data_IF_047680407194
#
_entry.id   IF_047680407194
#
_cell.length_a   1.000
_cell.length_b   1.000
_cell.length_c   1.000
_cell.angle_alpha   90.00
_cell.angle_beta   90.00
_cell.angle_gamma   90.00
#
_symmetry.space_group_name_H-M   'P 1'
#
loop_
_entity.id
_entity.type
_entity.pdbx_description
1 polymer ?
#
# COMPACT_ATOMS: atom_id res chain seq x y z
N UNK A 1 -53.34 18.06 9.22
CA UNK A 1 -53.49 19.42 9.08
C UNK A 1 -54.99 18.40 8.45
N UNK A 2 -55.85 19.48 9.84
CA UNK A 2 -57.13 19.21 9.52
C UNK A 2 -57.64 19.99 8.17
N UNK A 3 -59.04 19.31 6.99
CA UNK A 3 -58.97 19.52 6.00
C UNK A 3 -59.80 20.30 6.48
N UNK A 4 -60.31 21.74 6.43
CA UNK A 4 -61.76 22.19 6.34
C UNK A 4 -62.51 21.71 5.28
N UNK A 5 -63.50 21.26 5.75
CA UNK A 5 -64.94 21.00 5.24
C UNK A 5 -65.53 22.48 5.51
N UNK A 6 -65.42 23.32 4.17
CA UNK A 6 -66.67 24.25 4.25
C UNK A 6 -67.65 23.81 3.63
N UNK A 7 -68.89 23.81 4.74
CA UNK A 7 -70.17 23.89 4.86
C UNK A 7 -70.94 25.15 3.41
N UNK A 8 -71.21 24.96 2.14
CA UNK A 8 -72.01 25.87 1.93
C UNK A 8 -73.16 26.23 2.08
N UNK A 9 -73.66 27.37 2.99
CA UNK A 9 -74.72 27.39 3.34
C UNK A 9 -75.50 28.68 2.69
N UNK A 10 -76.95 28.29 1.85
CA UNK A 10 -77.50 29.32 1.10
C UNK A 10 -78.25 29.85 1.44
N UNK A 11 -78.87 31.08 1.67
CA UNK A 11 -80.45 31.52 2.16
C UNK A 11 -80.84 31.75 0.82
N UNK A 12 -81.79 30.88 0.98
CA UNK A 12 -83.57 31.11 -0.20
C UNK A 12 -83.85 32.41 0.05
N UNK A 13 -83.84 33.08 -1.66
CA UNK A 13 -85.39 33.46 -1.92
C UNK A 13 -86.22 32.92 -2.62
N UNK A 14 -87.61 33.42 -1.74
CA UNK A 14 -88.79 32.80 -2.62
C UNK A 14 -88.68 33.41 -4.16
N UNK A 15 -89.19 32.37 -5.05
CA UNK A 15 -89.34 33.26 -6.09
C UNK A 15 -90.23 32.01 -6.38
N UNK A 16 -91.87 32.42 -7.02
CA UNK A 16 -92.69 31.29 -7.48
C UNK A 16 -93.26 30.89 -8.48
N UNK A 17 -92.17 30.17 -9.17
CA UNK A 17 -92.58 29.37 -10.06
C UNK A 17 -93.06 27.71 -9.47
N UNK A 18 -93.80 27.00 -10.19
CA UNK A 18 -93.34 25.33 -10.15
C UNK A 18 -92.08 24.71 -10.54
N UNK A 19 -91.44 24.87 -9.55
CA UNK A 19 -89.97 23.79 -9.98
C UNK A 19 -90.65 22.20 -10.94
N UNK A 20 -89.74 21.99 -11.29
CA UNK A 20 -89.95 20.89 -12.48
C UNK A 20 -88.99 19.75 -11.51
N UNK A 21 -89.58 19.00 -11.67
CA UNK A 21 -89.02 17.76 -10.89
C UNK A 21 -87.24 17.24 -11.95
N UNK A 22 -86.46 17.09 -11.65
CA UNK A 22 -85.42 16.38 -12.26
C UNK A 22 -84.47 17.50 -12.75
N UNK A 23 -84.87 18.83 -13.35
CA UNK A 23 -84.72 19.66 -14.33
C UNK A 23 -83.25 20.44 -13.71
N UNK A 24 -83.22 20.33 -13.26
CA UNK A 24 -81.68 20.56 -12.14
C UNK A 24 -80.63 19.62 -12.80
N UNK A 25 -80.92 18.15 -12.97
CA UNK A 25 -80.38 16.76 -12.98
C UNK A 25 -79.38 17.07 -13.97
N UNK A 26 -77.86 16.25 -13.97
CA UNK A 26 -77.28 16.42 -14.81
C UNK A 26 -77.56 15.22 -15.22
N UNK A 27 -77.52 14.85 -17.09
CA UNK A 27 -77.83 13.75 -17.77
C UNK A 27 -76.19 12.87 -17.32
N UNK A 28 -76.64 11.42 -16.75
CA UNK A 28 -75.92 10.32 -16.67
C UNK A 28 -74.70 10.19 -17.88
N UNK A 29 -75.07 10.06 -18.84
CA UNK A 29 -75.09 9.89 -20.25
C UNK A 29 -73.13 10.85 -20.36
N UNK A 30 -73.56 12.40 -19.82
CA UNK A 30 -72.89 13.14 -20.15
C UNK A 30 -71.54 13.33 -19.08
N UNK A 31 -72.14 12.48 -17.89
CA UNK A 31 -70.33 12.58 -17.46
C UNK A 31 -69.22 11.46 -17.77
N UNK A 32 -68.05 12.30 -17.67
CA UNK A 32 -66.99 11.34 -18.67
C UNK A 32 -65.83 11.88 -17.37
N UNK A 33 -65.38 10.26 -17.03
CA UNK A 33 -64.10 10.20 -16.12
C UNK A 33 -63.16 9.88 -16.76
N UNK A 34 -61.92 10.74 -16.63
CA UNK A 34 -60.65 10.93 -17.61
C UNK A 34 -59.23 10.39 -16.54
N UNK A 35 -58.44 9.54 -16.54
CA UNK A 35 -57.27 9.46 -15.27
C UNK A 35 -56.16 9.75 -16.02
N UNK A 36 -55.25 10.55 -15.29
CA UNK A 36 -54.55 11.81 -15.74
C UNK A 36 -53.41 10.59 -15.70
N UNK A 37 -52.46 10.69 -17.16
CA UNK A 37 -50.79 10.33 -16.99
C UNK A 37 -50.54 8.80 -16.01
N UNK A 38 -51.95 7.85 -16.09
CA UNK A 38 -51.34 7.03 -15.34
C UNK A 38 -50.86 6.92 -13.67
N UNK A 39 -51.21 8.25 -13.62
CA UNK A 39 -51.01 8.31 -11.53
C UNK A 39 -52.43 8.05 -11.02
N UNK A 40 -53.18 8.16 -9.84
CA UNK A 40 -54.26 8.00 -8.81
C UNK A 40 -55.43 9.22 -9.39
N UNK A 41 -55.08 10.03 -10.59
CA UNK A 41 -55.63 11.44 -10.19
C UNK A 41 -56.13 11.16 -11.50
N UNK A 42 -57.51 11.89 -11.33
CA UNK A 42 -58.46 11.90 -12.07
C UNK A 42 -59.25 13.05 -12.51
N UNK A 43 -59.70 13.28 -13.58
CA UNK A 43 -60.94 14.58 -14.36
C UNK A 43 -61.94 13.56 -14.17
N UNK A 44 -63.15 14.69 -14.20
CA UNK A 44 -63.85 14.24 -13.66
C UNK A 44 -65.10 15.11 -14.58
N UNK A 45 -65.86 15.08 -16.06
CA UNK A 45 -65.93 16.14 -16.68
C UNK A 45 -67.83 15.88 -17.21
N UNK A 46 -68.75 16.80 -17.28
CA UNK A 46 -70.60 16.97 -17.49
C UNK A 46 -70.39 17.86 -18.19
N UNK A 47 -71.86 17.79 -19.01
CA UNK A 47 -72.88 18.73 -19.45
C UNK A 47 -73.39 19.50 -18.35
N UNK A 48 -73.90 20.67 -18.74
CA UNK A 48 -74.89 21.60 -17.77
C UNK A 48 -76.57 20.98 -18.17
N UNK A 49 -77.42 20.95 -16.96
CA UNK A 49 -78.83 20.45 -17.45
C UNK A 49 -79.31 21.63 -18.62
N UNK A 50 -79.86 21.01 -19.15
CA UNK A 50 -81.00 21.83 -20.44
C UNK A 50 -81.53 23.24 -19.77
N UNK A 51 -82.42 22.55 -19.39
CA UNK A 51 -83.09 24.26 -18.70
C UNK A 51 -83.64 24.01 -17.16
N UNK A 52 -82.57 24.28 -16.45
CA UNK A 52 -82.50 24.51 -14.89
C UNK A 52 -83.84 25.27 -14.25
N UNK A 53 -84.05 24.86 -13.03
CA UNK A 53 -85.07 25.61 -12.37
C UNK A 53 -84.55 27.11 -11.85
N UNK A 54 -83.45 26.97 -12.25
CA UNK A 54 -82.40 28.35 -11.70
C UNK A 54 -81.31 28.20 -11.89
N UNK A 55 -80.41 29.64 -11.59
CA UNK A 55 -79.00 29.71 -11.62
C UNK A 55 -78.29 28.74 -11.32
N UNK A 56 -77.30 27.95 -11.97
CA UNK A 56 -76.73 26.81 -11.54
C UNK A 56 -75.15 27.67 -10.82
N UNK A 57 -75.09 27.58 -9.20
CA UNK A 57 -74.23 28.49 -8.25
C UNK A 57 -72.89 27.51 -8.54
N UNK A 58 -72.98 25.91 -8.00
CA UNK A 58 -72.13 25.22 -8.19
C UNK A 58 -72.52 23.58 -8.36
N UNK A 59 -71.59 23.00 -8.24
CA UNK A 59 -71.78 21.40 -8.59
C UNK A 59 -70.92 20.76 -7.47
N UNK A 60 -71.82 19.98 -6.84
CA UNK A 60 -70.86 18.80 -5.82
C UNK A 60 -70.77 17.38 -6.75
N UNK A 61 -69.58 17.00 -6.63
CA UNK A 61 -69.07 15.86 -6.95
C UNK A 61 -68.35 15.13 -6.12
N UNK A 62 -68.96 13.92 -5.46
CA UNK A 62 -68.68 13.20 -4.85
C UNK A 62 -68.09 11.31 -5.29
N UNK A 63 -67.18 11.31 -4.96
CA UNK A 63 -66.34 9.76 -5.67
C UNK A 63 -66.56 8.68 -4.31
N UNK A 64 -66.96 7.68 -4.30
CA UNK A 64 -67.02 6.88 -3.68
C UNK A 64 -66.59 5.60 -3.74
N UNK A 65 -65.64 4.91 -3.34
CA UNK A 65 -64.98 3.48 -3.54
C UNK A 65 -66.49 2.60 -2.92
N UNK A 66 -66.57 1.41 -4.01
CA UNK A 66 -67.55 0.47 -3.59
C UNK A 66 -67.13 -0.36 -2.83
N UNK A 67 -65.70 -1.43 -3.13
CA UNK A 67 -65.19 -2.29 -2.35
C UNK A 67 -64.70 -2.16 -1.31
N UNK A 68 -64.50 -0.69 -0.99
CA UNK A 68 -63.87 -0.13 0.65
C UNK A 68 -65.03 0.54 0.97
N UNK A 69 -65.51 0.21 2.75
CA UNK A 69 -65.99 1.67 3.53
C UNK A 69 -64.99 2.55 3.63
N UNK A 70 -64.56 3.13 2.71
CA UNK A 70 -63.76 4.35 2.84
C UNK A 70 -64.67 5.54 2.88
N UNK A 71 -64.35 6.86 3.31
CA UNK A 71 -65.12 7.76 3.46
C UNK A 71 -65.01 8.99 2.08
N UNK A 72 -65.89 8.83 1.85
CA UNK A 72 -66.40 9.76 0.23
C UNK A 72 -65.65 10.72 0.43
N UNK A 73 -65.15 11.13 -0.93
CA UNK A 73 -64.66 12.08 -1.19
C UNK A 73 -64.87 12.96 -2.04
N UNK A 74 -65.46 13.88 -1.92
CA UNK A 74 -66.31 15.21 -1.90
C UNK A 74 -65.20 16.26 -2.34
N UNK A 75 -66.00 17.50 -3.55
CA UNK A 75 -65.47 18.53 -3.69
C UNK A 75 -66.75 19.49 -4.22
N UNK A 76 -66.76 21.25 -3.57
CA UNK A 76 -67.91 21.65 -4.26
C UNK A 76 -67.47 22.65 -5.29
N UNK A 77 -67.84 22.68 -6.63
CA UNK A 77 -67.33 23.50 -7.65
C UNK A 77 -68.15 24.81 -7.71
N UNK A 78 -67.54 25.98 -7.45
CA UNK A 78 -68.30 27.33 -7.71
C UNK A 78 -68.43 27.64 -9.03
N UNK A 79 -69.62 27.77 -10.00
CA UNK A 79 -69.46 28.33 -11.41
C UNK A 79 -69.21 29.58 -12.03
N UNK A 80 -68.27 30.01 -12.51
CA UNK A 80 -67.32 31.15 -12.66
C UNK A 80 -67.60 31.32 -14.16
N UNK A 81 -66.84 32.13 -14.66
CA UNK A 81 -67.51 32.84 -15.62
C UNK A 81 -66.05 32.33 -16.46
N UNK A 82 -64.77 32.03 -15.86
CA UNK A 82 -63.98 31.48 -16.53
C UNK A 82 -63.79 30.09 -16.58
N UNK A 83 -64.77 29.61 -16.30
CA UNK A 83 -64.57 27.35 -15.35
C UNK A 83 -65.66 26.94 -16.36
N UNK A 84 -65.42 25.73 -17.04
CA UNK A 84 -66.51 25.25 -17.68
C UNK A 84 -66.75 23.51 -17.09
N UNK A 85 -67.80 23.28 -17.02
CA UNK A 85 -67.88 21.59 -16.26
C UNK A 85 -67.58 20.43 -17.44
N UNK A 86 -67.79 20.64 -18.95
CA UNK A 86 -67.36 19.74 -19.56
C UNK A 86 -65.76 20.19 -20.51
N UNK A 87 -65.31 21.47 -19.77
CA UNK A 87 -63.62 21.30 -19.82
C UNK A 87 -62.64 21.01 -18.92
N UNK A 88 -62.75 21.99 -17.95
CA UNK A 88 -62.12 21.83 -16.84
C UNK A 88 -62.42 20.68 -15.86
N UNK A 89 -63.78 20.40 -15.41
CA UNK A 89 -64.80 19.75 -14.63
C UNK A 89 -63.99 19.52 -12.93
N UNK A 90 -64.09 18.39 -12.75
CA UNK A 90 -63.58 18.12 -10.98
C UNK A 90 -62.50 17.02 -11.12
N UNK A 91 -61.26 17.84 -10.46
CA UNK A 91 -60.19 17.04 -10.53
C UNK A 91 -59.52 16.25 -8.93
N UNK A 92 -60.08 15.04 -8.83
CA UNK A 92 -59.41 14.15 -8.12
C UNK A 92 -58.21 13.91 -7.85
N UNK A 93 -57.47 13.85 -6.78
CA UNK A 93 -55.88 13.50 -6.63
C UNK A 93 -55.47 12.64 -5.50
N UNK A 94 -54.44 11.79 -5.85
CA UNK A 94 -53.75 10.65 -4.86
C UNK A 94 -55.30 9.54 -4.65
N UNK A 95 -56.07 9.18 -4.90
CA UNK A 95 -57.17 8.16 -4.70
C UNK A 95 -56.46 6.95 -4.75
N UNK A 96 -57.18 6.55 -3.77
CA UNK A 96 -56.69 4.99 -3.22
C UNK A 96 -56.58 3.89 -4.64
N UNK A 97 -56.27 2.58 -4.28
CA UNK A 97 -56.60 1.87 -5.02
C UNK A 97 -58.42 1.25 -4.95
N UNK A 98 -58.85 1.39 -5.88
CA UNK A 98 -60.30 0.38 -5.79
C UNK A 98 -61.35 0.78 -6.94
N UNK A 99 -62.19 0.34 -6.86
CA UNK A 99 -63.47 0.82 -8.01
C UNK A 99 -64.39 2.02 -7.25
N UNK A 100 -64.70 2.73 -8.78
CA UNK A 100 -65.21 4.43 -7.47
C UNK A 100 -66.71 4.34 -8.43
N UNK A 101 -67.49 4.75 -8.03
CA UNK A 101 -68.61 5.56 -8.76
C UNK A 101 -68.55 7.32 -8.07
N UNK A 102 -69.08 7.85 -9.27
CA UNK A 102 -69.10 9.03 -9.13
C UNK A 102 -70.99 9.48 -8.71
N UNK A 103 -70.86 10.61 -8.12
CA UNK A 103 -72.39 10.98 -7.56
C UNK A 103 -71.84 12.65 -7.76
N UNK A 104 -72.84 13.04 -8.84
CA UNK A 104 -73.03 14.49 -8.73
C UNK A 104 -74.56 15.20 -8.27
N UNK A 105 -74.11 16.21 -8.07
CA UNK A 105 -75.14 17.32 -7.78
C UNK A 105 -75.20 18.42 -8.11
N UNK A 106 -76.30 19.19 -8.67
CA UNK A 106 -75.88 20.82 -9.03
C UNK A 106 -76.74 21.05 -8.16
N UNK A 107 -75.99 22.47 -7.28
CA UNK A 107 -77.01 23.25 -6.74
C UNK A 107 -77.15 24.62 -7.63
N UNK A 108 -78.32 24.90 -7.52
CA UNK A 108 -79.03 25.63 -8.36
C UNK A 108 -79.69 27.00 -7.76
N UNK A 109 -80.19 27.83 -7.49
CA UNK A 109 -80.94 29.08 -7.06
C UNK A 109 -81.96 28.46 -6.13
N UNK A 110 -82.96 27.51 -6.96
CA UNK A 110 -84.09 26.37 -6.99
C UNK A 110 -84.02 25.98 -5.44
N UNK A 111 -82.63 24.79 -4.88
CA UNK A 111 -81.90 23.64 -4.44
C UNK A 111 -80.66 23.01 -5.35
N UNK A 112 -80.82 22.13 -4.34
CA UNK A 112 -80.02 20.89 -4.60
C UNK A 112 -80.46 19.85 -5.94
N UNK A 113 -79.79 19.17 -6.84
CA UNK A 113 -80.41 18.56 -7.71
C UNK A 113 -80.82 17.18 -7.21
N UNK A 114 -81.43 16.15 -7.50
CA UNK A 114 -81.46 14.63 -7.30
C UNK A 114 -79.64 14.30 -7.53
N UNK A 115 -79.10 13.44 -7.17
CA UNK A 115 -77.99 12.60 -7.65
C UNK A 115 -78.17 11.77 -9.19
N UNK A 116 -77.23 12.31 -9.73
CA UNK A 116 -76.86 12.00 -11.04
C UNK A 116 -74.99 10.78 -10.73
N UNK A 117 -75.54 9.85 -11.19
CA UNK A 117 -74.43 8.76 -11.10
C UNK A 117 -73.87 8.61 -12.64
N UNK A 118 -72.39 8.47 -12.86
CA UNK A 118 -71.74 7.92 -13.66
C UNK A 118 -72.34 6.65 -14.14
N UNK A 119 -72.64 6.18 -15.50
CA UNK A 119 -72.94 4.92 -16.12
C UNK A 119 -71.78 4.15 -15.53
N UNK A 120 -70.34 4.16 -15.72
CA UNK A 120 -69.91 3.21 -15.73
C UNK A 120 -69.09 3.32 -14.33
N UNK A 121 -68.10 2.35 -13.54
CA UNK A 121 -68.02 2.27 -12.41
C UNK A 121 -66.10 2.44 -12.76
N UNK A 122 -65.01 3.32 -12.68
CA UNK A 122 -64.14 3.61 -13.28
C UNK A 122 -62.84 2.97 -11.89
N UNK A 123 -62.00 1.88 -12.26
CA UNK A 123 -60.88 1.74 -11.41
C UNK A 123 -59.75 2.58 -11.41
N UNK A 124 -59.06 2.96 -9.91
CA UNK A 124 -58.12 3.50 -9.80
C UNK A 124 -57.16 2.28 -9.13
N UNK A 125 -55.87 1.59 -10.15
CA UNK A 125 -54.74 1.33 -9.89
C UNK A 125 -53.47 1.94 -9.38
N UNK A 126 -53.07 1.70 -8.52
CA UNK A 126 -52.07 2.54 -8.51
C UNK A 126 -50.93 1.16 -8.23
N UNK A 127 -49.92 1.50 -8.82
CA UNK A 127 -48.69 0.32 -9.09
C UNK A 127 -47.99 0.55 -8.04
N UNK A 128 -48.03 -1.16 -7.24
CA UNK A 128 -47.62 -1.01 -6.16
C UNK A 128 -45.83 -0.76 -6.13
N UNK A 129 -44.67 -0.51 -5.37
CA UNK A 129 -43.42 -0.92 -5.23
C UNK A 129 -42.77 -1.40 -5.70
N UNK A 130 -43.16 -3.12 -5.69
CA UNK A 130 -43.21 -4.27 -6.54
C UNK A 130 -43.24 -4.98 -7.98
N UNK A 131 -43.03 -3.63 -8.49
CA UNK A 131 -43.08 -3.66 -10.26
C UNK A 131 -41.81 -4.29 -10.94
N UNK A 132 -41.78 -5.25 -11.83
CA UNK A 132 -40.96 -5.71 -12.97
C UNK A 132 -39.89 -4.94 -13.22
N UNK A 133 -39.81 -3.61 -13.04
CA UNK A 133 -38.56 -2.87 -13.48
C UNK A 133 -38.49 -2.70 -12.06
N UNK A 134 -38.80 -2.75 -10.96
CA UNK A 134 -37.93 -2.20 -10.10
C UNK A 134 -37.22 -3.28 -9.20
N UNK A 135 -37.92 -5.03 -9.74
CA UNK A 135 -37.24 -5.57 -9.43
C UNK A 135 -35.94 -5.79 -9.61
N UNK A 136 -35.93 -5.80 -11.44
CA UNK A 136 -34.51 -5.75 -12.27
C UNK A 136 -33.68 -4.90 -12.34
N UNK A 137 -34.09 -3.17 -11.67
CA UNK A 137 -33.23 -2.86 -11.19
C UNK A 137 -32.54 -2.72 -9.73
N UNK A 138 -32.96 -3.34 -9.18
CA UNK A 138 -32.37 -3.82 -7.29
C UNK A 138 -31.61 -5.06 -8.01
N UNK A 139 -32.16 -6.14 -8.80
CA UNK A 139 -30.95 -7.07 -9.20
C UNK A 139 -30.05 -6.57 -9.81
N UNK A 140 -29.85 -5.61 -10.33
CA UNK A 140 -28.41 -5.06 -11.09
C UNK A 140 -27.88 -4.16 -10.03
N UNK A 141 -28.44 -3.27 -9.47
CA UNK A 141 -27.32 -2.75 -8.37
C UNK A 141 -26.53 -3.71 -7.39
N UNK A 142 -27.62 -5.17 -7.05
CA UNK A 142 -26.90 -6.32 -6.18
C UNK A 142 -25.40 -6.76 -7.11
N UNK A 143 -26.04 -7.24 -8.19
CA UNK A 143 -24.68 -7.17 -9.21
C UNK A 143 -23.53 -6.76 -9.64
N UNK A 144 -23.75 -4.82 -9.34
CA UNK A 144 -22.16 -4.07 -9.43
C UNK A 144 -21.83 -4.07 -8.19
N UNK A 145 -22.39 -3.93 -7.08
CA UNK A 145 -21.81 -3.95 -5.83
C UNK A 145 -21.01 -5.06 -5.53
N UNK A 146 -21.30 -6.90 -6.46
CA UNK A 146 -20.83 -7.76 -5.52
C UNK A 146 -19.49 -7.78 -6.57
N UNK A 147 -19.55 -7.16 -8.09
CA UNK A 147 -18.51 -6.89 -8.63
C UNK A 147 -17.23 -6.23 -8.17
N UNK A 148 -17.82 -4.59 -7.56
CA UNK A 148 -16.41 -4.01 -6.75
C UNK A 148 -16.35 -4.87 -5.74
N UNK A 149 -16.90 -5.53 -4.77
CA UNK A 149 -16.33 -6.56 -3.69
C UNK A 149 -15.15 -7.22 -4.30
N UNK A 150 -15.46 -7.83 -5.25
CA UNK A 150 -14.69 -8.95 -5.86
C UNK A 150 -13.60 -8.64 -6.40
N UNK A 151 -13.49 -7.21 -7.13
CA UNK A 151 -12.30 -6.33 -7.54
C UNK A 151 -11.35 -6.16 -6.40
N UNK A 152 -12.08 -5.55 -5.03
CA UNK A 152 -11.58 -5.11 -3.90
C UNK A 152 -11.14 -6.38 -3.18
N UNK A 153 -11.70 -7.43 -3.01
CA UNK A 153 -10.98 -8.40 -2.52
C UNK A 153 -10.05 -9.07 -3.49
N UNK A 154 -10.25 -8.82 -4.52
CA UNK A 154 -8.92 -9.56 -5.66
C UNK A 154 -7.59 -8.97 -5.47
N UNK A 155 -7.62 -7.12 -5.10
CA UNK A 155 -6.53 -6.38 -4.92
C UNK A 155 -6.23 -6.72 -3.50
N UNK A 156 -6.71 -6.92 -2.33
CA UNK A 156 -6.33 -6.94 -1.15
C UNK A 156 -5.43 -8.52 -1.11
N UNK A 157 -6.20 -9.53 -1.54
CA UNK A 157 -5.33 -10.91 -2.15
C UNK A 157 -4.57 -10.82 -2.78
N UNK A 158 -4.23 -10.21 -3.96
CA UNK A 158 -3.31 -10.00 -4.84
C UNK A 158 -1.73 -9.00 -3.74
N UNK A 159 -2.26 -8.32 -3.16
CA UNK A 159 -1.16 -7.45 -1.93
C UNK A 159 -1.02 -8.14 -0.76
N UNK A 160 -1.98 -8.87 -0.22
CA UNK A 160 -1.72 -9.88 1.11
C UNK A 160 -0.56 -11.15 0.34
N UNK A 161 -1.12 -11.70 -0.92
CA UNK A 161 -0.50 -13.06 -1.80
C UNK A 161 0.78 -12.48 -1.80
N UNK A 162 1.14 -10.98 -2.28
CA UNK A 162 2.10 -10.78 -2.98
C UNK A 162 3.46 -10.56 -1.92
N UNK A 163 2.87 -10.11 -1.15
CA UNK A 163 3.52 -9.91 0.42
C UNK A 163 3.98 -11.56 1.08
N UNK A 164 3.49 -12.61 1.33
CA UNK A 164 3.38 -13.41 1.68
C UNK A 164 4.20 -14.69 1.01
N UNK A 165 4.17 -14.07 -0.18
CA UNK A 165 4.73 -14.98 -1.47
C UNK A 165 6.01 -14.39 -1.03
N UNK A 166 6.80 -13.24 -1.27
CA UNK A 166 8.27 -12.41 -1.26
C UNK A 166 8.43 -13.71 0.35
N UNK A 167 7.68 -13.64 1.54
CA UNK A 167 8.01 -14.20 2.84
C UNK A 167 8.29 -16.09 2.72
N UNK A 168 7.63 -16.40 2.03
CA UNK A 168 7.73 -18.05 1.32
C UNK A 168 8.66 -18.24 0.46
N UNK A 169 8.78 -17.18 -0.48
CA UNK A 169 9.87 -17.34 -0.94
C UNK A 169 11.36 -17.28 -0.74
N UNK A 170 11.49 -16.14 0.55
CA UNK A 170 12.24 -15.94 1.18
C UNK A 170 12.98 -17.48 2.41
N UNK A 171 11.44 -17.68 2.92
CA UNK A 171 11.76 -18.98 3.63
C UNK A 171 12.22 -20.57 2.75
N UNK A 172 11.47 -20.24 1.69
CA UNK A 172 11.67 -21.53 0.93
C UNK A 172 13.25 -21.50 0.37
N UNK A 173 13.86 -20.54 0.00
CA UNK A 173 15.66 -20.04 -0.14
C UNK A 173 16.21 -20.61 1.07
N UNK A 174 15.70 -20.55 2.08
CA UNK A 174 16.60 -20.92 3.65
C UNK A 174 16.43 -22.58 3.70
N UNK A 175 14.99 -23.00 3.03
CA UNK A 175 14.88 -24.90 3.42
C UNK A 175 14.96 -25.50 2.43
N UNK A 176 15.71 -25.63 1.52
CA UNK A 176 16.25 -26.26 0.27
C UNK A 176 16.46 -25.54 -0.59
N UNK A 177 17.87 -25.01 -0.97
CA UNK A 177 18.57 -24.38 -1.64
C UNK A 177 18.66 -24.75 -3.35
N UNK A 178 18.71 -26.14 -3.41
CA UNK A 178 18.85 -26.97 -4.23
C UNK A 178 17.81 -27.15 -5.32
N UNK A 179 16.41 -26.85 -4.87
CA UNK A 179 15.57 -26.68 -5.76
C UNK A 179 15.01 -25.26 -7.24
N UNK A 180 15.76 -23.67 -6.73
CA UNK A 180 15.46 -23.30 -6.86
C UNK A 180 17.01 -22.97 -8.26
N UNK A 181 16.20 -23.11 -9.52
CA UNK A 181 17.08 -22.25 -10.75
C UNK A 181 17.45 -21.27 -10.63
N UNK A 182 18.65 -20.69 -11.04
CA UNK A 182 19.41 -19.41 -11.23
C UNK A 182 18.53 -18.72 -11.55
N UNK A 183 17.73 -18.99 -12.86
CA UNK A 183 16.99 -18.63 -13.61
C UNK A 183 15.65 -18.09 -12.99
N UNK A 184 15.16 -18.69 -11.66
CA UNK A 184 13.91 -18.59 -11.11
C UNK A 184 14.22 -17.22 -9.75
N UNK A 185 15.44 -17.00 -9.45
CA UNK A 185 16.11 -16.26 -8.68
C UNK A 185 16.39 -15.25 -8.82
N UNK A 186 17.63 -14.98 -9.74
CA UNK A 186 18.25 -13.84 -9.69
C UNK A 186 17.96 -13.14 -11.66
N UNK A 187 16.89 -11.96 -11.20
CA UNK A 187 16.97 -11.47 -13.02
C UNK A 187 17.91 -10.54 -13.19
N UNK A 188 18.31 -10.56 -14.06
CA UNK A 188 18.86 -9.62 -14.49
C UNK A 188 18.67 -8.06 -14.23
N UNK A 189 18.92 -6.91 -13.44
CA UNK A 189 18.69 -5.39 -13.61
C UNK A 189 19.55 -4.40 -14.11
N UNK A 190 19.60 -3.21 -13.96
CA UNK A 190 20.23 -2.47 -14.36
C UNK A 190 21.80 -2.32 -14.13
N UNK A 191 22.38 -3.13 -13.05
CA UNK A 191 23.55 -3.37 -12.75
C UNK A 191 24.49 -4.91 -13.38
N UNK A 192 23.80 -5.37 -14.43
CA UNK A 192 23.93 -6.42 -15.37
C UNK A 192 25.12 -5.84 -16.05
N UNK A 193 26.13 -6.63 -16.63
CA UNK A 193 27.27 -5.93 -17.05
C UNK A 193 27.64 -7.00 -18.65
N UNK A 194 28.17 -6.98 -19.74
CA UNK A 194 28.37 -7.78 -20.48
C UNK A 194 29.15 -8.49 -20.41
N UNK A 195 29.40 -9.69 -20.70
CA UNK A 195 30.69 -10.86 -20.34
C UNK A 195 31.91 -10.29 -21.37
N UNK A 196 31.70 -9.62 -22.30
CA UNK A 196 32.27 -9.53 -23.24
C UNK A 196 33.20 -8.10 -22.97
N UNK A 197 32.31 -7.33 -22.34
CA UNK A 197 33.79 -6.08 -22.01
C UNK A 197 34.19 -5.84 -20.56
N UNK A 198 34.65 -7.63 -19.97
CA UNK A 198 35.47 -8.04 -19.26
C UNK A 198 36.77 -8.82 -19.45
N UNK A 199 37.63 -8.63 -19.33
CA UNK A 199 38.45 -9.56 -19.07
C UNK A 199 38.90 -9.48 -17.91
N UNK A 200 39.66 -10.88 -17.87
CA UNK A 200 40.04 -11.84 -16.66
C UNK A 200 41.62 -11.87 -16.76
N UNK A 201 42.38 -11.36 -15.79
CA UNK A 201 43.74 -11.60 -16.06
C UNK A 201 44.55 -12.55 -15.23
N UNK A 202 44.88 -12.41 -13.72
CA UNK A 202 45.18 -13.35 -13.33
C UNK A 202 44.76 -13.49 -11.50
N UNK A 203 45.09 -14.55 -11.10
CA UNK A 203 44.39 -15.17 -9.87
C UNK A 203 44.85 -14.05 -8.55
N UNK A 204 44.16 -13.09 -7.89
CA UNK A 204 44.81 -12.42 -6.76
C UNK A 204 44.66 -12.87 -5.61
N UNK A 205 43.09 -13.72 -5.40
CA UNK A 205 43.07 -14.52 -4.18
C UNK A 205 41.95 -15.31 -4.41
N UNK A 206 41.75 -15.92 -3.01
CA UNK A 206 40.42 -17.33 -3.36
C UNK A 206 39.75 -16.91 -1.48
N UNK A 207 38.38 -16.44 -2.40
CA UNK A 207 37.38 -16.45 -0.78
C UNK A 207 36.97 -17.71 -0.86
N UNK A 208 35.88 -17.61 -0.04
CA UNK A 208 34.76 -19.01 0.46
C UNK A 208 34.28 -19.12 -0.82
N UNK A 209 33.66 -18.24 -1.90
CA UNK A 209 32.65 -19.06 -3.22
C UNK A 209 34.08 -19.31 -4.29
N UNK A 210 34.91 -19.13 -4.13
CA UNK A 210 35.88 -19.17 -5.19
C UNK A 210 36.76 -18.31 -5.46
N UNK A 211 37.27 -18.20 -6.76
CA UNK A 211 38.77 -17.05 -7.04
C UNK A 211 38.04 -16.14 -6.96
N UNK A 212 39.37 -14.84 -7.21
CA UNK A 212 38.98 -13.39 -7.08
C UNK A 212 40.40 -13.35 -8.16
N UNK A 213 39.99 -12.60 -9.38
CA UNK A 213 40.88 -12.23 -10.28
C UNK A 213 41.19 -10.73 -10.43
N UNK A 214 42.06 -10.35 -10.61
CA UNK A 214 42.37 -8.72 -11.54
C UNK A 214 41.93 -8.72 -12.98
N UNK A 215 41.13 -7.86 -13.19
CA UNK A 215 40.60 -7.93 -14.93
C UNK A 215 40.51 -6.43 -14.75
N UNK A 216 39.77 -6.28 -16.24
CA UNK A 216 39.44 -5.22 -17.00
C UNK A 216 38.43 -4.83 -17.79
N UNK A 217 37.82 -3.75 -17.31
CA UNK A 217 36.75 -3.40 -17.92
C UNK A 217 36.99 -2.43 -19.11
N UNK A 218 36.39 -2.51 -20.01
CA UNK A 218 36.93 -2.09 -21.69
C UNK A 218 35.95 -0.85 -21.81
N UNK A 219 35.87 -0.01 -21.10
CA UNK A 219 35.20 1.56 -21.30
C UNK A 219 33.75 1.04 -20.70
N UNK A 220 33.89 0.22 -19.76
CA UNK A 220 32.38 -0.12 -19.19
C UNK A 220 32.10 1.31 -18.23
N UNK A 221 30.61 1.42 -18.12
CA UNK A 221 29.84 2.29 -17.44
C UNK A 221 29.28 1.59 -16.32
N UNK A 222 29.66 1.73 -15.17
CA UNK A 222 28.90 1.30 -13.88
C UNK A 222 27.75 2.09 -13.82
N UNK A 223 26.78 1.59 -12.82
CA UNK A 223 25.55 1.69 -12.72
C UNK A 223 25.82 3.37 -12.11
N UNK A 224 26.42 3.45 -11.27
CA UNK A 224 26.97 4.48 -10.64
C UNK A 224 27.59 5.78 -11.36
N UNK A 225 27.75 5.56 -12.29
CA UNK A 225 28.42 6.43 -13.86
C UNK A 225 30.06 6.61 -13.93
N UNK A 226 30.74 5.43 -13.20
CA UNK A 226 32.41 5.98 -13.40
C UNK A 226 32.38 4.69 -14.12
N UNK A 227 33.09 5.09 -15.13
CA UNK A 227 34.25 4.50 -16.22
C UNK A 227 34.93 3.44 -15.33
N UNK A 228 35.40 2.08 -15.44
CA UNK A 228 36.35 1.42 -14.79
C UNK A 228 36.89 0.87 -15.54
N UNK A 229 38.42 0.61 -15.52
CA UNK A 229 39.39 0.32 -16.19
C UNK A 229 39.81 -1.04 -14.86
N UNK A 230 40.84 -1.21 -14.27
CA UNK A 230 41.18 -1.92 -13.49
C UNK A 230 39.74 -2.56 -12.03
N UNK A 231 40.08 -4.09 -12.10
CA UNK A 231 38.99 -4.25 -11.57
C UNK A 231 39.36 -5.82 -10.60
N UNK A 232 38.31 -5.83 -9.31
CA UNK A 232 38.29 -7.21 -8.83
C UNK A 232 37.20 -7.99 -9.37
N UNK A 233 37.46 -9.46 -10.00
CA UNK A 233 36.42 -9.69 -10.30
C UNK A 233 36.66 -11.00 -9.29
N UNK A 234 35.22 -10.94 -8.65
CA UNK A 234 34.86 -12.16 -7.79
C UNK A 234 34.00 -13.14 -8.93
N UNK A 235 34.56 -15.07 -8.85
CA UNK A 235 33.99 -15.73 -9.55
C UNK A 235 33.61 -16.70 -8.41
N UNK A 236 32.55 -17.67 -8.77
CA UNK A 236 32.27 -18.92 -8.37
C UNK A 236 32.42 -20.07 -8.74
N UNK A 237 33.08 -21.17 -7.91
CA UNK A 237 33.23 -22.57 -8.73
C UNK A 237 32.78 -22.69 -9.68
N UNK A 238 33.00 -23.61 -10.71
CA UNK A 238 32.43 -24.52 -11.87
C UNK A 238 31.63 -25.20 -10.98
N UNK A 239 31.95 -26.12 -10.40
CA UNK A 239 31.17 -27.26 -9.34
C UNK A 239 30.74 -26.89 -8.13
N UNK A 240 30.06 -25.51 -8.49
CA UNK A 240 29.54 -24.67 -6.99
C UNK A 240 28.02 -24.98 -7.38
N UNK A 241 27.33 -25.29 -6.45
CA UNK A 241 25.58 -26.06 -7.14
C UNK A 241 25.00 -24.67 -6.96
N UNK A 242 23.31 -24.49 -7.52
CA UNK A 242 22.98 -23.52 -7.38
C UNK A 242 21.96 -22.32 -6.20
N UNK A 243 22.83 -23.84 -5.29
CA UNK A 243 22.74 -22.58 -3.63
C UNK A 243 23.92 -21.72 -3.56
N UNK A 244 25.10 -21.97 -3.92
CA UNK A 244 26.35 -21.57 -3.57
C UNK A 244 26.37 -20.43 -4.50
N UNK A 245 25.85 -20.58 -5.73
CA UNK A 245 25.44 -20.00 -6.69
C UNK A 245 24.82 -18.83 -6.67
N UNK A 246 23.35 -18.76 -6.02
CA UNK A 246 22.68 -17.82 -5.01
C UNK A 246 22.90 -17.06 -4.07
N UNK A 247 23.57 -17.86 -3.18
CA UNK A 247 24.15 -17.06 -2.28
C UNK A 247 25.18 -15.96 -2.64
N UNK A 248 26.21 -16.16 -3.68
CA UNK A 248 27.28 -15.80 -4.52
C UNK A 248 26.87 -14.49 -5.11
N UNK A 249 25.03 -14.60 -5.51
CA UNK A 249 24.50 -13.11 -5.96
C UNK A 249 23.89 -12.58 -5.32
N UNK A 250 23.33 -12.86 -3.70
CA UNK A 250 22.87 -12.06 -3.02
C UNK A 250 24.08 -11.61 -2.15
N UNK A 251 25.36 -11.95 -2.40
CA UNK A 251 25.99 -10.78 -1.44
C UNK A 251 26.46 -9.89 -2.35
N UNK A 252 26.36 -9.87 -3.50
CA UNK A 252 26.50 -8.78 -4.90
C UNK A 252 25.13 -7.71 -4.75
N UNK A 253 24.16 -8.49 -4.36
CA UNK A 253 23.07 -7.74 -4.46
C UNK A 253 22.74 -6.58 -2.97
N UNK A 254 23.29 -7.21 -1.78
CA UNK A 254 23.50 -6.28 -0.62
C UNK A 254 24.21 -4.82 -1.12
N UNK A 255 25.22 -5.49 -1.85
CA UNK A 255 26.38 -4.37 -2.39
C UNK A 255 25.75 -3.12 -3.30
N UNK A 256 24.56 -3.71 -3.99
CA UNK A 256 23.78 -2.60 -4.93
C UNK A 256 23.55 -1.55 -4.07
N UNK A 257 22.78 -1.76 -2.63
CA UNK A 257 22.54 -0.58 -2.12
C UNK A 257 23.31 0.39 -0.68
N UNK A 258 24.66 0.19 -1.52
CA UNK A 258 25.89 1.09 -0.60
C UNK A 258 26.01 2.51 -1.55
N UNK A 259 25.72 3.38 -0.88
CA UNK A 259 26.32 4.44 -1.56
C UNK A 259 28.21 4.73 -1.94
N UNK A 260 28.32 4.99 -3.24
CA UNK A 260 29.52 5.38 -3.91
C UNK A 260 30.76 5.76 -3.06
N UNK A 261 30.46 6.89 -2.18
CA UNK A 261 31.09 8.12 -1.65
C UNK A 261 31.90 6.99 -0.29
N UNK A 262 31.11 6.10 0.62
CA UNK A 262 31.29 5.44 1.45
C UNK A 262 32.91 4.79 1.64
N UNK A 263 33.33 4.45 2.68
CA UNK A 263 34.18 3.55 2.65
C UNK A 263 33.90 2.22 2.92
N UNK A 264 33.23 1.47 2.03
CA UNK A 264 33.02 0.69 1.61
C UNK A 264 33.36 0.29 0.46
N UNK A 265 33.93 -1.28 0.20
CA UNK A 265 34.22 -1.68 -1.70
C UNK A 265 33.19 -1.83 -1.91
N UNK A 266 33.60 -0.79 -3.50
CA UNK A 266 32.75 -0.45 -4.42
C UNK A 266 32.27 -1.77 -5.21
N UNK A 267 30.76 -1.93 -5.63
CA UNK A 267 30.58 -2.97 -6.72
C UNK A 267 30.29 -1.80 -8.19
N UNK A 268 30.83 -2.14 -8.98
CA UNK A 268 30.60 -2.20 -10.24
C UNK A 268 29.43 -2.80 -10.78
N UNK A 269 29.31 -3.98 -10.53
CA UNK A 269 28.02 -4.76 -11.44
C UNK A 269 28.21 -6.20 -11.44
N UNK A 270 27.31 -6.59 -11.91
CA UNK A 270 27.40 -8.65 -11.90
C UNK A 270 27.09 -8.65 -13.56
N UNK A 271 27.70 -9.74 -13.07
CA UNK A 271 27.44 -10.53 -15.09
C UNK A 271 26.83 -12.04 -14.63
N UNK A 272 25.71 -12.21 -14.32
CA UNK A 272 25.24 -13.15 -14.20
C UNK A 272 24.72 -14.24 -15.77
N UNK A 273 24.85 -13.53 -16.59
CA UNK A 273 24.86 -14.87 -18.00
C UNK A 273 26.12 -15.36 -18.35
N UNK A 274 25.89 -16.50 -18.74
CA UNK A 274 27.41 -18.03 -18.70
C UNK A 274 27.90 -17.97 -17.43
N UNK A 275 28.87 -18.78 -17.41
CA UNK A 275 29.19 -19.58 -16.04
C UNK A 275 30.77 -19.24 -16.64
N UNK A 276 31.85 -18.87 -15.47
CA UNK A 276 31.26 -18.92 -14.75
C UNK A 276 30.07 -17.27 -13.84
N UNK A 277 29.69 -17.53 -13.30
CA UNK A 277 28.90 -16.42 -12.47
C UNK A 277 30.55 -14.96 -11.85
N UNK A 278 30.18 -13.84 -12.43
CA UNK A 278 31.27 -12.78 -11.66
C UNK A 278 30.70 -11.99 -11.34
N UNK A 279 31.14 -10.81 -10.42
CA UNK A 279 30.91 -10.34 -9.42
C UNK A 279 31.74 -9.12 -9.17
N UNK A 280 31.72 -7.97 -10.44
CA UNK A 280 32.67 -6.75 -10.63
C UNK A 280 32.87 -6.08 -9.38
N UNK A 281 34.01 -5.83 -8.90
CA UNK A 281 33.84 -4.30 -7.67
C UNK A 281 35.49 -3.35 -8.10
N UNK A 282 35.26 -3.07 -7.23
CA UNK A 282 36.89 -1.93 -7.40
C UNK A 282 38.02 -2.53 -6.71
N UNK A 283 39.15 -2.40 -7.65
CA UNK A 283 40.47 -2.82 -7.45
C UNK A 283 40.61 -2.69 -5.82
N UNK A 284 41.34 -3.28 -5.03
CA UNK A 284 41.61 -2.98 -3.78
C UNK A 284 43.43 -3.13 -3.78
N UNK A 285 44.66 -2.48 -4.45
CA UNK A 285 45.93 -3.22 -5.18
C UNK A 285 46.90 -3.65 -3.87
N UNK A 286 46.64 -3.25 -2.55
CA UNK A 286 46.90 -3.95 -1.14
C UNK A 286 46.66 -4.51 -0.54
N UNK A 287 45.77 -5.41 -1.24
CA UNK A 287 44.70 -6.28 -0.56
C UNK A 287 44.59 -6.28 0.50
N UNK A 288 44.60 -7.25 1.43
CA UNK A 288 43.44 -6.68 3.06
C UNK A 288 44.06 -6.29 4.05
N UNK A 289 43.86 -5.72 5.04
CA UNK A 289 44.68 -4.87 6.15
C UNK A 289 45.47 -5.84 6.86
N UNK A 290 44.97 -6.60 7.03
CA UNK A 290 45.29 -8.17 8.12
C UNK A 290 46.99 -8.28 7.50
N UNK A 291 47.19 -8.49 5.84
CA UNK A 291 47.95 -9.17 5.59
C UNK A 291 49.05 -8.13 4.90
N UNK A 292 48.44 -6.82 4.82
CA UNK A 292 49.10 -4.79 4.77
C UNK A 292 50.03 -5.46 5.86
N UNK A 293 49.54 -5.21 7.00
CA UNK A 293 49.86 -5.14 8.69
C UNK A 293 50.94 -6.08 8.81
N UNK A 294 51.22 -7.26 8.29
CA UNK A 294 51.91 -8.65 8.66
C UNK A 294 53.63 -7.87 7.77
N UNK A 295 52.88 -7.27 6.39
CA UNK A 295 54.07 -6.99 5.49
C UNK A 295 54.96 -6.08 5.88
N UNK A 296 54.53 -5.60 6.92
CA UNK A 296 54.97 -4.14 7.33
C UNK A 296 55.80 -4.61 8.80
N UNK A 297 55.68 -6.04 9.42
CA UNK A 297 56.26 -5.76 10.75
C UNK A 297 57.70 -6.71 10.46
N UNK A 298 58.57 -5.51 11.36
CA UNK A 298 60.16 -6.14 11.34
C UNK A 298 60.43 -7.12 11.20
N UNK A 299 61.15 -7.75 10.77
CA UNK A 299 61.31 -9.00 11.51
C UNK A 299 60.71 -10.45 11.04
N UNK A 300 59.23 -9.65 10.32
CA UNK A 300 58.44 -11.25 10.30
C UNK A 300 59.21 -12.10 8.54
N UNK A 301 58.55 -12.94 8.34
CA UNK A 301 58.96 -13.73 7.24
C UNK A 301 57.95 -13.08 5.84
N UNK A 302 57.04 -11.96 6.15
CA UNK A 302 56.23 -11.81 5.25
C UNK A 302 56.50 -10.25 4.84
N UNK A 303 57.28 -9.70 5.92
CA UNK A 303 58.20 -8.69 5.36
C UNK A 303 59.57 -8.92 4.59
N UNK A 304 59.62 -9.37 3.17
CA UNK A 304 60.45 -9.28 2.35
C UNK A 304 60.93 -8.01 2.11
N UNK A 305 59.96 -7.21 1.45
CA UNK A 305 61.09 -6.13 1.37
C UNK A 305 61.52 -5.19 1.93
N UNK A 306 61.09 -5.58 3.55
CA UNK A 306 61.66 -4.45 4.87
C UNK A 306 61.28 -3.34 4.98
N UNK A 307 59.50 -3.33 4.70
CA UNK A 307 58.86 -2.39 4.65
C UNK A 307 58.98 -2.04 5.49
N UNK A 308 58.71 -0.52 5.89
CA UNK A 308 58.94 0.71 7.28
C UNK A 308 57.84 -0.09 7.74
N UNK A 309 57.24 0.51 9.25
CA UNK A 309 56.07 -0.10 10.02
C UNK A 309 55.47 1.05 9.57
N UNK A 310 54.32 1.17 9.33
CA UNK A 310 53.29 2.06 9.30
C UNK A 310 52.72 3.31 10.52
N UNK A 311 53.33 5.01 10.04
CA UNK A 311 53.26 5.64 10.86
C UNK A 311 51.90 5.92 11.79
N UNK A 312 51.96 6.70 12.92
CA UNK A 312 50.83 6.90 13.57
C UNK A 312 49.69 7.32 12.84
N UNK A 313 50.07 8.34 12.49
CA UNK A 313 49.36 8.80 11.57
C UNK A 313 47.87 7.96 10.57
N UNK A 314 49.06 7.18 9.95
CA UNK A 314 48.42 6.76 9.22
C UNK A 314 47.72 5.49 9.78
N UNK A 315 47.92 4.35 10.94
CA UNK A 315 47.32 4.06 11.45
C UNK A 315 45.71 4.58 11.95
N UNK A 316 45.77 6.01 12.41
CA UNK A 316 44.31 7.11 12.84
C UNK A 316 43.70 7.14 11.81
N UNK A 317 43.98 7.47 10.44
CA UNK A 317 43.54 7.65 9.29
C UNK A 317 42.88 6.18 8.74
N UNK A 318 43.53 5.24 8.85
CA UNK A 318 42.57 4.23 8.72
C UNK A 318 41.62 3.62 9.68
N UNK A 319 41.46 4.32 10.98
CA UNK A 319 40.35 3.82 11.98
C UNK A 319 39.52 4.76 11.93
N UNK A 320 39.71 6.21 11.24
CA UNK A 320 38.70 7.07 10.70
C UNK A 320 37.96 6.50 9.91
N UNK A 321 38.44 5.85 8.84
CA UNK A 321 38.05 5.34 7.40
C UNK A 321 37.35 4.47 7.70
N UNK A 322 37.35 3.19 8.74
CA UNK A 322 36.82 2.32 9.28
C UNK A 322 35.70 2.24 10.08
N UNK A 323 35.94 3.31 11.07
CA UNK A 323 34.67 4.01 11.77
C UNK A 323 33.44 4.56 11.04
N UNK A 324 34.24 5.61 10.08
CA UNK A 324 32.93 6.32 9.18
C UNK A 324 32.51 5.36 8.30
N UNK A 325 32.81 4.18 7.80
CA UNK A 325 32.11 3.19 6.75
C UNK A 325 31.59 2.44 7.69
N UNK A 326 31.59 2.54 9.00
CA UNK A 326 30.26 1.53 9.65
C UNK A 326 29.60 2.87 10.51
N UNK A 327 29.91 3.89 10.37
CA UNK A 327 28.56 4.76 10.46
C UNK A 327 28.10 4.83 9.38
N UNK A 328 28.30 4.95 8.62
CA UNK A 328 27.38 4.81 7.37
C UNK A 328 26.54 3.47 7.46
N UNK A 329 27.23 2.18 7.64
CA UNK A 329 26.45 1.08 8.05
C UNK A 329 25.11 1.20 8.44
N UNK A 330 25.49 1.47 10.20
CA UNK A 330 24.46 1.63 10.95
C UNK A 330 23.05 3.11 10.36
N UNK A 331 23.72 3.77 10.07
CA UNK A 331 23.02 5.14 9.19
C UNK A 331 21.92 4.16 8.33
N UNK A 332 21.94 3.29 7.34
CA UNK A 332 21.59 2.42 6.63
C UNK A 332 20.77 1.04 7.11
N UNK A 333 21.09 1.04 8.79
CA UNK A 333 20.37 0.14 9.10
C UNK A 333 21.11 -1.69 8.80
N UNK A 334 22.14 -1.53 8.53
CA UNK A 334 22.74 -2.63 8.27
C UNK A 334 23.88 -3.14 8.78
N UNK A 335 24.00 -4.06 9.63
CA UNK A 335 24.94 -5.10 10.66
C UNK A 335 25.57 -5.75 9.79
N UNK A 336 27.09 -5.74 9.94
CA UNK A 336 28.30 -6.14 8.87
C UNK A 336 28.55 -7.76 9.51
N UNK A 337 28.67 -7.69 10.94
CA UNK A 337 28.77 -9.12 11.42
C UNK A 337 29.89 -9.81 11.53
N UNK A 338 30.97 -8.97 10.77
CA UNK A 338 31.96 -9.84 10.76
C UNK A 338 33.55 -8.89 10.37
N UNK A 339 33.71 -7.76 10.97
CA UNK A 339 33.88 -6.13 10.88
C UNK A 339 35.69 -6.79 11.74
N UNK A 340 36.41 -7.14 10.51
CA UNK A 340 37.99 -7.53 11.24
C UNK A 340 38.68 -7.05 10.12
N UNK A 341 40.17 -7.02 10.13
CA UNK A 341 41.06 -6.63 9.57
C UNK A 341 41.66 -7.50 8.28
N UNK A 342 40.97 -8.62 8.43
CA UNK A 342 40.30 -9.60 7.18
C UNK A 342 39.65 -8.93 6.11
N UNK A 343 38.77 -8.22 6.69
CA UNK A 343 37.76 -7.93 5.13
C UNK A 343 37.93 -6.55 5.19
N UNK A 344 38.53 -5.77 5.90
CA UNK A 344 38.87 -4.54 5.57
C UNK A 344 40.19 -4.33 4.16
N UNK A 345 40.17 -3.93 3.54
CA UNK A 345 40.94 -3.52 1.94
C UNK A 345 41.80 -2.29 2.10
N UNK A 346 42.85 -2.61 1.41
CA UNK A 346 43.39 -1.40 1.33
C UNK A 346 44.06 -1.19 -0.16
N UNK A 347 43.43 0.28 -0.47
CA UNK A 347 44.11 0.56 -1.72
C UNK A 347 45.22 1.45 -2.59
N UNK A 348 45.43 1.45 -3.73
CA UNK A 348 47.00 1.81 -4.19
C UNK A 348 47.53 2.92 -3.01
N UNK A 349 46.53 4.12 -2.87
CA UNK A 349 46.20 5.46 -1.83
C UNK A 349 46.75 5.50 -0.50
N UNK A 350 46.15 4.35 0.10
CA UNK A 350 46.67 4.27 1.43
C UNK A 350 45.37 4.18 2.02
N UNK A 351 44.24 4.36 1.12
CA UNK A 351 42.62 4.42 1.48
C UNK A 351 42.12 3.07 2.17
N UNK A 352 41.30 2.66 3.37
CA UNK A 352 40.77 1.35 3.36
C UNK A 352 39.37 1.64 3.39
N UNK A 353 38.86 0.26 2.61
CA UNK A 353 37.45 -0.02 3.05
C UNK A 353 36.85 -1.22 2.81
N UNK A 354 35.93 -1.10 3.78
CA UNK A 354 35.23 -2.41 4.60
C UNK A 354 34.58 -3.29 3.38
N UNK A 355 35.07 -4.35 3.33
CA UNK A 355 34.18 -5.54 2.51
C UNK A 355 34.07 -6.67 2.67
N UNK A 356 33.40 -7.58 2.10
CA UNK A 356 33.99 -9.41 2.74
C UNK A 356 32.03 -8.80 3.19
N UNK A 357 30.77 -9.03 2.64
CA UNK A 357 29.32 -8.75 2.99
C UNK A 357 28.69 -10.47 3.24
N UNK A 358 29.68 -11.47 3.36
CA UNK A 358 29.38 -12.55 3.45
C UNK A 358 28.39 -12.94 4.57
N UNK A 359 28.26 -12.58 5.21
CA UNK A 359 27.63 -12.37 6.92
C UNK A 359 26.68 -11.41 7.07
N UNK A 360 26.36 -10.64 6.19
CA UNK A 360 26.13 -9.15 6.44
C UNK A 360 24.37 -9.31 6.40
N UNK A 361 23.24 -9.20 7.41
CA UNK A 361 22.46 -9.00 7.64
C UNK A 361 21.34 -7.40 7.29
N UNK A 362 20.31 -7.78 6.95
CA UNK A 362 19.50 -6.11 7.54
C UNK A 362 18.50 -6.80 8.67
N UNK A 363 18.96 -5.99 9.40
CA UNK A 363 18.16 -5.45 11.38
C UNK A 363 16.85 -6.14 11.71
N UNK A 364 16.02 -6.00 10.63
CA UNK A 364 14.63 -5.86 10.42
C UNK A 364 14.28 -7.38 10.01
N UNK A 365 15.48 -8.22 9.42
CA UNK A 365 15.10 -9.39 9.36
C UNK A 365 14.79 -10.64 10.65
N UNK A 366 15.26 -9.94 11.82
CA UNK A 366 14.96 -10.97 13.09
C UNK A 366 13.76 -9.89 13.82
N UNK A 367 12.57 -9.47 13.16
CA UNK A 367 10.98 -9.32 13.47
C UNK A 367 10.18 -10.31 12.87
N UNK A 368 10.77 -11.22 12.02
CA UNK A 368 9.92 -12.02 11.12
C UNK A 368 10.67 -13.36 10.89
N UNK A 369 11.81 -13.54 11.53
CA UNK A 369 12.07 -14.51 11.11
C UNK A 369 12.35 -15.57 12.47
N UNK A 370 11.41 -16.74 12.13
CA UNK A 370 11.92 -17.47 13.47
C UNK A 370 12.44 -19.40 13.19
N UNK A 371 13.97 -19.39 13.20
CA UNK A 371 14.09 -21.14 12.44
C UNK A 371 13.58 -21.89 13.29
N UNK A 372 12.84 -22.19 12.67
CA UNK A 372 12.43 -23.97 12.83
C UNK A 372 13.56 -24.81 12.78
N UNK A 373 13.51 -25.62 14.45
CA UNK A 373 14.52 -26.59 14.82
C UNK A 373 15.98 -26.46 15.23
N UNK A 374 15.84 -25.14 16.07
CA UNK A 374 17.09 -24.75 16.92
C UNK A 374 16.28 -23.77 18.03
N UNK A 375 16.22 -24.31 19.48
CA UNK A 375 15.82 -23.55 20.72
C UNK A 375 15.94 -22.08 19.97
N UNK A 376 14.63 -21.51 20.25
CA UNK A 376 14.44 -20.09 20.53
C UNK A 376 14.82 -19.91 21.97
N UNK A 377 16.03 -18.76 21.97
CA UNK A 377 16.46 -18.73 23.09
C UNK A 377 15.87 -17.22 23.80
N UNK A 378 14.67 -17.53 24.42
CA UNK A 378 13.36 -16.67 25.20
C UNK A 378 14.80 -15.92 25.80
N UNK A 379 14.57 -14.35 25.70
CA UNK A 379 15.26 -13.45 26.62
C UNK A 379 16.35 -13.97 27.21
N UNK A 380 17.52 -14.07 27.15
CA UNK A 380 18.29 -14.89 28.33
C UNK A 380 19.98 -13.90 28.06
N UNK A 381 20.66 -13.94 29.11
CA UNK A 381 21.76 -13.49 29.15
C UNK A 381 22.93 -13.99 28.27
N UNK A 382 24.29 -12.69 28.36
CA UNK A 382 25.14 -12.45 27.13
C UNK A 382 26.17 -13.29 27.13
N UNK A 383 26.38 -14.71 27.95
CA UNK A 383 27.23 -15.38 28.46
C UNK A 383 27.50 -16.72 27.02
N UNK A 384 26.56 -17.81 26.74
CA UNK A 384 26.33 -18.76 26.52
C UNK A 384 26.36 -18.44 24.70
N UNK A 385 26.12 -17.37 24.40
CA UNK A 385 26.04 -16.85 22.78
C UNK A 385 27.37 -16.40 22.76
N UNK A 386 28.40 -16.03 23.24
CA UNK A 386 29.55 -15.84 23.02
C UNK A 386 30.34 -17.05 23.31
N UNK A 387 30.15 -17.93 23.98
CA UNK A 387 30.60 -19.74 23.32
C UNK A 387 30.78 -20.33 22.42
N UNK A 388 29.36 -19.85 21.87
CA UNK A 388 29.03 -20.79 20.69
C UNK A 388 29.02 -19.67 19.49
N UNK A 389 29.02 -18.48 18.90
CA UNK A 389 30.04 -18.00 17.71
C UNK A 389 31.24 -18.16 18.11
N UNK A 390 31.65 -18.91 18.97
CA UNK A 390 33.39 -18.86 18.87
C UNK A 390 34.47 -17.75 19.16
N UNK A 391 33.45 -16.93 20.11
CA UNK A 391 33.69 -15.72 21.12
C UNK A 391 34.44 -16.24 21.96
N UNK A 392 35.28 -17.39 22.30
CA UNK A 392 35.63 -17.34 23.49
C UNK A 392 36.14 -15.81 24.72
N UNK A 393 35.15 -15.94 25.39
CA UNK A 393 35.80 -15.18 26.58
C UNK A 393 36.94 -15.98 27.15
N UNK A 394 38.61 -15.47 26.25
CA UNK A 394 39.76 -15.81 26.44
C UNK A 394 39.59 -13.83 27.47
N UNK A 395 39.78 -14.04 28.37
CA UNK A 395 40.26 -13.32 29.50
C UNK A 395 42.21 -14.30 29.28
N UNK A 396 42.53 -13.46 28.68
CA UNK A 396 43.66 -13.58 28.31
C UNK A 396 44.42 -13.23 29.95
N UNK A 397 45.02 -14.86 30.60
CA UNK A 397 45.67 -14.49 31.49
C UNK A 397 46.80 -13.58 31.12
N UNK A 398 47.17 -12.84 31.88
CA UNK A 398 48.02 -11.80 31.57
C UNK A 398 49.49 -12.69 30.70
N UNK A 399 49.90 -12.48 29.98
CA UNK A 399 51.18 -12.93 29.02
C UNK A 399 52.00 -11.91 30.35
N UNK A 400 52.71 -12.62 31.47
CA UNK A 400 53.54 -12.11 32.04
C UNK A 400 54.78 -11.60 30.98
N UNK A 401 55.08 -10.70 31.24
CA UNK A 401 56.54 -9.63 30.24
C UNK A 401 55.89 -8.45 28.84
N UNK A 402 54.81 -8.38 29.13
CA UNK A 402 54.91 -6.71 28.08
C UNK A 402 54.05 -5.91 28.51
N UNK A 403 54.18 -4.70 28.68
CA UNK A 403 53.54 -3.49 29.39
C UNK A 403 52.56 -2.83 28.75
N UNK A 404 52.71 -2.93 27.51
CA UNK A 404 52.29 -2.08 26.51
C UNK A 404 51.72 -2.50 25.44
N UNK A 405 50.32 -3.04 26.06
CA UNK A 405 49.38 -3.16 24.86
C UNK A 405 48.20 -2.24 24.81
N UNK A 406 47.92 -1.52 23.99
CA UNK A 406 46.48 -0.35 24.05
C UNK A 406 45.54 -0.69 23.00
N UNK A 407 44.55 -1.08 23.72
CA UNK A 407 43.13 -1.65 22.69
C UNK A 407 42.82 -0.09 22.49
N UNK A 408 42.95 0.22 21.19
CA UNK A 408 42.25 1.46 20.43
C UNK A 408 40.11 1.51 20.71
N UNK A 409 39.90 1.88 21.95
CA UNK A 409 38.10 1.58 21.66
C UNK A 409 37.87 2.92 21.27
N UNK A 410 37.14 2.94 20.21
CA UNK A 410 36.02 3.62 19.68
C UNK A 410 35.08 4.33 20.30
N UNK A 411 35.15 4.48 21.79
CA UNK A 411 33.93 5.59 22.37
C UNK A 411 32.88 6.46 22.09
N UNK A 412 32.30 6.53 20.97
CA UNK A 412 31.63 7.50 20.48
C UNK A 412 30.34 7.64 21.64
N UNK A 413 30.51 8.45 22.50
CA UNK A 413 29.10 9.20 23.18
C UNK A 413 29.16 10.29 23.06
N UNK A 414 27.78 10.45 21.87
CA UNK A 414 26.89 11.43 22.63
C UNK A 414 25.92 11.14 21.35
N UNK A 415 24.09 11.48 21.90
CA UNK A 415 23.26 12.23 21.38
C UNK A 415 22.62 10.98 20.86
N UNK A 416 21.45 10.18 21.20
CA UNK A 416 20.12 9.87 21.21
C UNK A 416 19.61 8.96 22.32
N UNK A 417 19.02 9.36 23.36
CA UNK A 417 18.08 8.44 24.17
C UNK A 417 17.32 7.13 23.43
N UNK A 418 17.71 5.66 23.69
CA UNK A 418 16.63 4.88 23.86
C UNK A 418 17.03 4.64 22.18
N UNK A 419 18.02 3.39 22.14
CA UNK A 419 18.13 2.07 21.85
C UNK A 419 19.83 1.78 22.09
N UNK A 420 19.63 0.36 23.43
CA UNK A 420 21.02 0.26 23.11
C UNK A 420 21.65 -1.07 22.11
N UNK A 421 23.07 -0.09 21.72
CA UNK A 421 23.85 -1.32 20.43
C UNK A 421 25.61 -0.44 21.17
N UNK A 422 26.24 -0.55 21.77
CA UNK A 422 27.36 -0.62 22.02
C UNK A 422 28.34 -1.48 20.88
N UNK A 423 28.85 -1.14 19.26
CA UNK A 423 29.77 -1.42 18.78
C UNK A 423 31.43 -0.68 19.40
N UNK A 424 31.72 -2.24 19.39
CA UNK A 424 33.31 -2.02 20.04
C UNK A 424 34.24 -2.62 18.86
N UNK A 425 34.85 -1.26 18.29
CA UNK A 425 35.77 -1.95 17.10
C UNK A 425 37.29 -2.38 18.06
N UNK A 426 37.49 -3.56 17.80
CA UNK A 426 38.89 -4.05 17.95
C UNK A 426 39.72 -4.00 17.03
N UNK A 427 40.59 -2.48 16.95
CA UNK A 427 41.58 -2.42 16.26
C UNK A 427 42.83 -3.07 16.39
N UNK A 428 43.46 -4.43 16.59
CA UNK A 428 44.82 -4.69 16.97
C UNK A 428 45.91 -4.10 16.54
N UNK A 429 46.57 -2.92 17.18
CA UNK A 429 47.55 -2.15 17.11
C UNK A 429 48.82 -2.73 18.16
N UNK A 430 50.08 -3.22 17.68
CA UNK A 430 50.42 -4.31 18.87
C UNK A 430 51.72 -2.96 18.88
N UNK A 431 52.17 -2.23 20.27
CA UNK A 431 52.83 -0.94 20.30
C UNK A 431 54.30 -1.34 20.54
N UNK A 432 54.92 -2.74 20.80
CA UNK A 432 56.16 -3.05 21.22
C UNK A 432 57.20 -2.57 19.93
N UNK A 433 57.16 -1.63 18.70
CA UNK A 433 58.02 -0.83 17.82
C UNK A 433 58.05 0.40 18.12
N UNK A 434 57.15 0.90 18.98
CA UNK A 434 57.67 2.71 18.95
C UNK A 434 58.94 3.16 19.73
N UNK A 435 59.81 3.80 19.13
CA UNK A 435 60.83 4.59 19.73
C UNK A 435 60.48 5.39 21.08
N UNK A 436 60.50 4.96 22.54
CA UNK A 436 60.48 5.52 24.00
C UNK A 436 60.58 7.43 23.81
N UNK A 437 59.29 7.98 23.57
CA UNK A 437 59.43 9.01 23.70
C UNK A 437 58.51 9.96 22.94
N UNK A 438 57.31 9.74 22.23
CA UNK A 438 56.05 10.44 21.53
C UNK A 438 55.19 10.90 22.38
N UNK A 439 55.24 11.92 23.28
CA UNK A 439 54.09 12.31 23.35
C UNK A 439 52.63 12.63 23.32
N UNK A 440 52.35 12.38 21.78
CA UNK A 440 51.45 12.98 21.06
C UNK A 440 49.80 12.74 21.11
N UNK A 441 49.67 11.59 21.88
CA UNK A 441 48.08 10.78 22.50
C UNK A 441 47.38 11.85 22.99
N UNK A 442 47.95 12.56 24.03
CA UNK A 442 47.13 13.20 25.33
C UNK A 442 46.31 14.62 24.46
N UNK A 443 46.38 14.89 23.27
CA UNK A 443 46.44 16.55 23.09
C UNK A 443 45.30 16.37 21.91
N UNK A 444 44.84 15.02 21.32
CA UNK A 444 43.37 14.98 20.98
C UNK A 444 41.91 15.35 21.08
N UNK A 445 42.02 14.87 22.76
CA UNK A 445 40.64 14.50 23.42
C UNK A 445 40.02 15.78 23.54
N UNK A 446 41.16 17.29 23.28
CA UNK A 446 40.81 18.33 23.73
C UNK A 446 40.05 19.30 22.70
N UNK A 447 40.23 18.65 21.19
CA UNK A 447 39.54 19.79 20.45
C UNK A 447 38.55 19.10 19.55
N UNK A 448 37.91 18.41 20.11
CA UNK A 448 36.49 18.52 19.89
C UNK A 448 35.37 18.27 21.07
N UNK A 449 35.27 19.53 21.44
CA UNK A 449 34.44 19.28 22.59
C UNK A 449 33.15 20.86 21.99
#
# INVERSE_FOLDING_TARGET
>A
MESGSERCCIRRPERRGLSVIDADRVDNTTINVEVLNGTSDIRITWKNPIDPNGLIVAYKVKVINTAKQSTPVDQCIPVSSEWNPAVNGAVFEGLNDGDYRVELRTVSLAGISQPAYAEELFQVYTPGFWTVKNILLMLFIFLLFAIIVGIVGYFFVKKYYSQKVKEYATQLISANPEYLSQADVYKPDEWELNRSDLTLECEIGRGTFGKVYRGYGNNVLSKCGDTFGVCAIKTVTESANSAERLHFLLEANVMKSFSAEAFIVKLYGVVSDGQPVLVVMEMMEKGNLRDYLRSRRPGAEENIENLPVPTSAEYYEWAAQIADGMGYLESIRFCHRDLAARNCMVDVNNVVKIGDFGMARDIYYHEYYKPNGKRLMPGLANEEVLSFIGISRKILDRPMDCPDFWLVSVSCKRVLSRFWAVFFIHILVCPCQLPSGTTAARTLCGRFR
#
